data_IF_113525346066
#
_entry.id   IF_113525346066
#
_cell.length_a   1.000
_cell.length_b   1.000
_cell.length_c   1.000
_cell.angle_alpha   90.00
_cell.angle_beta   90.00
_cell.angle_gamma   90.00
#
_symmetry.space_group_name_H-M   'P 1'
#
loop_
_entity.id
_entity.type
_entity.pdbx_description
1 polymer ?
#
# COMPACT_ATOMS: atom_id res chain seq x y z
N UNK A 1 -12.39 -14.07 -11.71
CA UNK A 1 -11.69 -14.20 -10.21
C UNK A 1 -10.94 -13.16 -9.75
N UNK A 2 -11.57 -12.27 -8.05
CA UNK A 2 -10.65 -11.06 -8.15
C UNK A 2 -9.87 -11.74 -6.67
N UNK A 3 -8.70 -10.90 -6.79
CA UNK A 3 -7.59 -11.18 -5.80
C UNK A 3 -8.12 -10.11 -4.35
N UNK A 4 -7.43 -11.02 -3.28
CA UNK A 4 -7.74 -9.94 -2.55
C UNK A 4 -6.05 -10.76 -1.88
N UNK A 5 -5.30 -9.59 -2.37
CA UNK A 5 -3.79 -10.22 -1.03
C UNK A 5 -3.95 -8.95 0.13
N UNK A 6 -3.16 -10.11 0.82
CA UNK A 6 -3.34 -9.56 2.35
C UNK A 6 -1.76 -8.78 2.71
N UNK A 7 -0.70 -8.99 1.99
CA UNK A 7 0.73 -8.55 2.42
C UNK A 7 1.68 -7.73 1.10
N UNK A 8 2.46 -6.68 0.62
CA UNK A 8 2.96 -6.55 -0.09
C UNK A 8 3.82 -5.13 0.35
N UNK A 9 5.53 -5.34 0.74
CA UNK A 9 6.41 -4.33 0.51
C UNK A 9 6.24 -3.39 -0.25
N UNK A 10 5.67 -3.52 -1.10
CA UNK A 10 6.13 -2.15 -2.24
C UNK A 10 6.18 -1.07 -2.10
N UNK A 11 5.53 -0.29 -0.79
CA UNK A 11 5.32 1.25 0.02
C UNK A 11 6.53 1.65 -0.16
N UNK A 12 7.76 0.42 0.60
CA UNK A 12 9.25 0.87 0.53
C UNK A 12 9.84 1.28 -0.65
N UNK A 13 9.75 0.73 -1.42
CA UNK A 13 10.32 0.60 -2.54
C UNK A 13 9.65 1.98 -3.44
N UNK A 14 8.33 2.36 -3.30
CA UNK A 14 8.14 3.76 -3.92
C UNK A 14 8.55 4.85 -2.84
N UNK A 15 8.48 5.04 -1.57
CA UNK A 15 9.08 5.50 -1.25
C UNK A 15 10.02 5.90 -1.02
N UNK A 16 11.27 4.74 -1.40
CA UNK A 16 12.59 5.06 -1.69
C UNK A 16 12.49 5.71 -3.37
N UNK A 17 12.18 5.71 -4.11
CA UNK A 17 11.91 6.11 -5.28
C UNK A 17 11.94 5.17 -6.25
N UNK A 18 12.33 3.82 -5.93
CA UNK A 18 12.87 2.61 -6.76
C UNK A 18 11.59 2.29 -7.37
N UNK A 19 10.38 2.49 -7.38
CA UNK A 19 9.29 2.23 -8.27
C UNK A 19 8.18 3.05 -7.80
N UNK A 20 7.63 3.33 -9.17
CA UNK A 20 6.64 4.58 -10.01
C UNK A 20 5.61 3.51 -9.98
N UNK A 21 4.35 3.25 -8.37
CA UNK A 21 3.75 2.61 -8.54
C UNK A 21 2.36 2.57 -9.54
N UNK A 22 2.38 4.51 -10.21
CA UNK A 22 1.13 4.01 -10.90
C UNK A 22 1.47 4.00 -12.49
N UNK A 23 2.76 3.95 -12.89
CA UNK A 23 3.37 3.43 -14.19
C UNK A 23 3.60 1.91 -14.25
N UNK A 24 4.63 1.70 -12.87
CA UNK A 24 4.65 0.24 -12.74
C UNK A 24 6.50 0.51 -13.10
N UNK A 25 6.73 1.16 -13.13
CA UNK A 25 8.27 1.49 -13.78
C UNK A 25 9.28 1.46 -12.75
N UNK A 26 10.34 0.99 -12.61
CA UNK A 26 11.21 1.03 -11.94
C UNK A 26 11.25 -0.77 -11.24
N UNK A 27 11.97 -0.83 -9.81
CA UNK A 27 12.15 -2.07 -9.26
C UNK A 27 11.05 -2.61 -8.70
N UNK A 28 9.97 -3.68 -8.82
CA UNK A 28 8.73 -3.59 -8.02
C UNK A 28 8.04 -5.01 -8.50
N UNK A 29 7.34 -5.79 -7.49
CA UNK A 29 6.33 -6.87 -7.85
C UNK A 29 4.78 -6.24 -8.25
N UNK A 30 4.70 -5.88 -7.89
CA UNK A 30 3.00 -5.06 -7.22
C UNK A 30 3.10 -3.32 -7.93
N UNK A 31 2.33 -3.04 -8.56
CA UNK A 31 2.18 -1.71 -9.29
C UNK A 31 0.54 -1.44 -9.94
N UNK A 32 0.27 -0.36 -9.57
CA UNK A 32 -1.40 0.06 -10.27
C UNK A 32 -1.77 -1.04 -11.34
N UNK A 33 -1.16 -0.80 -12.40
CA UNK A 33 -1.15 -1.25 -13.58
C UNK A 33 -1.66 -3.12 -13.63
N UNK A 34 -0.36 -3.64 -12.95
CA UNK A 34 -0.43 -4.81 -12.49
C UNK A 34 -1.43 -5.33 -11.76
N UNK A 35 -1.50 -4.29 -10.81
CA UNK A 35 -3.11 -5.19 -9.64
C UNK A 35 -4.02 -4.93 -10.52
N UNK A 36 -4.24 -3.94 -11.60
CA UNK A 36 -5.58 -3.70 -12.27
C UNK A 36 -5.55 -4.65 -13.81
N UNK A 37 -4.41 -5.31 -14.10
CA UNK A 37 -4.45 -6.33 -14.88
C UNK A 37 -4.91 -7.64 -14.48
N UNK A 38 -4.02 -7.70 -13.08
CA UNK A 38 -4.30 -9.21 -12.25
C UNK A 38 -6.33 -9.15 -11.71
N UNK A 39 -6.83 -7.71 -12.15
CA UNK A 39 -7.89 -8.04 -11.36
C UNK A 39 -8.39 -7.86 -9.63
N UNK A 40 -7.13 -7.75 -8.70
CA UNK A 40 -7.00 -7.12 -7.64
C UNK A 40 -7.99 -6.45 -7.22
N UNK A 41 -9.39 -6.80 -6.11
CA UNK A 41 -9.96 -6.03 -5.37
C UNK A 41 -9.70 -5.51 -4.22
N UNK A 42 -8.45 -6.02 -3.90
CA UNK A 42 -7.99 -5.31 -2.40
C UNK A 42 -6.30 -5.83 -1.76
N UNK A 43 -5.49 -5.03 -1.25
CA UNK A 43 -3.87 -4.68 -1.07
C UNK A 43 -3.95 -4.32 -0.23
N UNK A 44 -3.45 -5.50 1.27
CA UNK A 44 -3.00 -4.72 2.31
C UNK A 44 -1.49 -4.54 2.00
N UNK A 45 -0.91 -2.79 2.29
CA UNK A 45 0.45 -2.36 1.90
C UNK A 45 0.95 -2.50 3.30
N UNK A 46 2.23 -2.86 3.46
CA UNK A 46 2.89 -3.24 4.42
C UNK A 46 3.41 -1.73 4.95
N UNK A 47 3.61 -1.40 6.29
CA UNK A 47 4.40 -0.38 7.07
C UNK A 47 5.22 -1.23 7.57
N UNK A 48 6.14 -1.47 7.23
CA UNK A 48 7.30 -1.87 7.62
C UNK A 48 8.30 -1.05 8.04
N UNK A 49 8.63 -1.49 9.57
CA UNK A 49 10.20 -0.28 10.49
C UNK A 49 11.34 -0.95 10.85
N UNK A 50 12.07 -1.34 10.65
CA UNK A 50 13.45 -2.01 11.38
C UNK A 50 13.86 -1.02 12.48
N UNK A 51 14.06 -0.65 13.73
CA UNK A 51 14.28 -0.16 14.61
C UNK A 51 16.16 -0.07 14.05
N UNK A 52 16.78 -1.08 13.82
CA UNK A 52 18.14 -1.41 13.30
C UNK A 52 19.07 -0.25 12.21
N UNK A 53 17.33 0.25 11.15
CA UNK A 53 17.83 0.63 10.24
C UNK A 53 17.35 2.44 10.82
N UNK A 54 16.12 2.67 11.59
CA UNK A 54 15.33 4.10 11.96
C UNK A 54 15.64 3.89 13.22
N UNK A 55 16.71 4.02 13.98
CA UNK A 55 16.53 3.78 15.76
C UNK A 55 16.39 5.53 15.63
N UNK A 56 15.19 5.59 16.86
CA UNK A 56 14.91 7.16 17.20
C UNK A 56 14.17 7.38 16.23
N UNK A 57 13.99 7.53 14.77
CA UNK A 57 12.96 7.67 13.81
C UNK A 57 11.34 6.66 13.48
N UNK A 58 11.46 5.41 14.12
CA UNK A 58 10.93 4.27 13.80
C UNK A 58 9.07 5.20 13.52
N UNK A 59 8.30 5.70 14.14
CA UNK A 59 7.34 6.50 14.29
C UNK A 59 7.54 7.54 12.84
N UNK A 60 8.10 8.43 13.01
CA UNK A 60 8.14 9.26 11.80
C UNK A 60 8.37 8.75 10.28
N UNK A 61 9.10 7.55 10.19
CA UNK A 61 9.16 6.55 8.89
C UNK A 61 8.09 5.83 8.68
N UNK A 62 7.38 5.63 10.02
CA UNK A 62 5.74 4.55 9.75
C UNK A 62 5.18 5.61 8.84
N UNK A 63 4.79 7.08 9.52
CA UNK A 63 4.31 7.79 8.77
C UNK A 63 4.36 8.32 6.86
N UNK A 64 6.07 8.08 7.19
CA UNK A 64 6.37 8.44 5.92
C UNK A 64 5.83 7.46 4.67
N UNK A 65 5.28 6.24 5.45
CA UNK A 65 5.17 5.05 4.65
C UNK A 65 3.78 5.31 4.14
N UNK A 66 2.69 5.70 5.61
CA UNK A 66 1.60 5.74 5.64
C UNK A 66 1.40 6.93 4.29
N UNK A 67 2.05 7.95 5.02
CA UNK A 67 1.52 9.08 3.68
C UNK A 67 2.02 8.57 2.38
N UNK A 68 2.65 7.70 2.27
CA UNK A 68 3.17 7.34 0.46
C UNK A 68 1.98 6.45 0.39
N UNK A 69 0.87 5.73 0.98
CA UNK A 69 -0.20 4.58 0.50
C UNK A 69 -1.48 5.59 0.62
N UNK A 70 -1.41 6.89 0.74
CA UNK A 70 -2.07 7.94 0.80
C UNK A 70 -1.87 8.55 -0.56
N UNK A 71 -0.84 8.93 -0.60
CA UNK A 71 -0.60 9.51 -1.82
C UNK A 71 -0.85 8.60 -3.66
N UNK A 72 -0.71 7.29 -3.33
CA UNK A 72 -0.45 6.65 -4.21
C UNK A 72 -2.03 6.48 -4.42
N UNK A 73 -2.52 6.36 -3.50
CA UNK A 73 -4.53 5.94 -3.61
C UNK A 73 -4.86 7.59 -4.34
N UNK A 74 -4.78 8.54 -3.77
CA UNK A 74 -5.01 9.93 -4.58
C UNK A 74 -4.35 9.96 -6.17
N UNK A 75 -3.03 9.82 -6.41
CA UNK A 75 -2.87 10.10 -7.90
C UNK A 75 -3.37 8.66 -8.36
N UNK A 76 -4.04 7.71 -8.20
CA UNK A 76 -4.61 6.85 -8.85
C UNK A 76 -5.23 7.02 -9.90
N UNK A 77 -6.28 8.11 -9.83
CA UNK A 77 -7.11 8.83 -10.54
C UNK A 77 -8.87 8.27 -10.23
N UNK A 78 -9.00 7.62 -8.78
CA UNK A 78 -9.51 7.24 -8.24
C UNK A 78 -10.19 5.26 -8.28
N UNK A 79 -8.95 4.77 -9.14
CA UNK A 79 -9.07 3.40 -9.46
C UNK A 79 -8.02 2.85 -8.20
N UNK A 80 -8.05 3.18 -7.10
CA UNK A 80 -7.33 2.70 -5.64
C UNK A 80 -7.80 3.27 -4.67
N UNK A 81 -8.51 3.25 -3.20
CA UNK A 81 -8.77 3.43 -2.31
C UNK A 81 -8.57 3.47 -1.13
N UNK A 82 -8.01 4.31 -0.49
CA UNK A 82 -7.54 3.10 0.97
C UNK A 82 -8.91 3.42 1.80
N UNK A 83 -8.74 2.36 2.74
CA UNK A 83 -10.25 2.18 3.38
C UNK A 83 -9.86 1.43 4.85
N UNK A 84 -10.69 1.49 5.50
CA UNK A 84 -10.78 1.60 7.24
C UNK A 84 -11.65 0.29 7.97
N UNK A 85 -12.90 -0.13 6.65
CA UNK A 85 -13.77 -0.76 6.96
C UNK A 85 -14.30 -2.09 6.37
N UNK A 86 -15.00 -3.04 6.78
CA UNK A 86 -15.47 -4.41 6.44
C UNK A 86 -16.43 -3.68 4.92
N UNK A 87 -17.50 -3.12 5.22
CA UNK A 87 -17.95 -2.50 4.62
C UNK A 87 -17.45 -1.84 3.37
N UNK A 88 -16.48 -0.86 3.54
CA UNK A 88 -15.85 -0.57 2.27
C UNK A 88 -14.94 -1.03 1.45
N UNK A 89 -14.29 -2.47 1.88
CA UNK A 89 -13.77 -3.40 1.89
C UNK A 89 -14.52 -4.38 0.52
N UNK A 90 -15.68 -4.78 1.10
CA UNK A 90 -16.72 -5.58 -0.20
C UNK A 90 -17.28 -4.58 -0.92
N UNK A 91 -17.63 -2.89 -0.76
CA UNK A 91 -18.29 -2.17 -2.11
C UNK A 91 -16.72 -2.66 -3.03
N UNK A 92 -15.37 -2.09 -2.50
CA UNK A 92 -14.06 -2.30 -3.36
C UNK A 92 -14.42 -3.49 -4.19
N UNK A 93 -14.45 -4.86 -3.18
CA UNK A 93 -15.14 -6.22 -4.09
C UNK A 93 -16.22 -6.44 -4.82
N UNK A 94 -17.46 -5.75 -4.61
CA UNK A 94 -18.55 -5.92 -5.62
C UNK A 94 -17.77 -5.06 -6.88
N UNK A 95 -17.10 -4.33 -6.96
CA UNK A 95 -16.70 -3.56 -8.30
C UNK A 95 -16.06 -2.12 -8.13
N UNK A 96 -16.09 -1.60 -7.16
CA UNK A 96 -15.17 -0.17 -6.82
C UNK A 96 -14.02 -0.30 -7.15
N UNK A 97 -13.30 0.99 -6.99
CA UNK A 97 -11.73 1.19 -6.63
C UNK A 97 -11.12 -0.17 -5.93
N UNK A 98 -9.98 -0.45 -5.87
CA UNK A 98 -9.09 -1.10 -5.53
C UNK A 98 -8.74 -0.88 -4.28
N UNK A 99 -9.31 -1.69 -3.13
CA UNK A 99 -9.27 -1.37 -1.77
C UNK A 99 -7.60 -1.09 -1.07
N UNK A 100 -6.91 -0.23 -0.36
CA UNK A 100 -5.53 -0.40 -0.13
C UNK A 100 -5.80 -0.49 1.20
N UNK A 101 -5.34 -1.36 1.88
CA UNK A 101 -5.52 -1.51 3.26
C UNK A 101 -4.27 -1.21 3.92
N UNK A 102 -4.14 -0.19 4.98
CA UNK A 102 -2.80 -0.28 5.88
C UNK A 102 -2.12 -1.50 6.52
N UNK A 103 -1.50 -2.19 6.49
CA UNK A 103 -0.88 -3.18 7.90
C UNK A 103 0.38 -2.65 8.31
N UNK A 104 0.43 -2.68 9.28
CA UNK A 104 1.21 -2.50 10.48
C UNK A 104 2.12 -3.22 10.41
N UNK A 105 3.83 -3.38 10.08
CA UNK A 105 4.36 -4.98 10.04
C UNK A 105 5.69 -4.74 11.59
N UNK A 106 5.76 -5.33 12.31
CA UNK A 106 6.42 -4.87 13.61
C UNK A 106 6.05 -3.40 14.17
N UNK A 107 5.54 -3.93 15.57
CA UNK A 107 5.03 -2.73 16.27
C UNK A 107 5.61 -2.13 16.68
N UNK A 108 7.45 -1.53 15.98
CA UNK A 108 8.61 -0.68 16.44
C UNK A 108 8.51 0.64 16.26
N UNK A 109 7.40 1.12 15.48
CA UNK A 109 6.81 2.74 15.49
C UNK A 109 5.92 2.66 16.79
N UNK A 110 5.52 2.08 17.47
CA UNK A 110 4.43 1.97 18.62
C UNK A 110 5.36 2.36 20.11
N UNK A 111 7.03 2.47 20.08
CA UNK A 111 7.58 2.58 20.80
C UNK A 111 7.35 3.96 21.44
#
# INVERSE_FOLDING_TARGET
>A
MRFFDTHCDTVQKVLDGRLNFQTGEGEGHVSLPGMLAAGSCAQIFAVFVLSEHYPGTELARAEEMIGTIERMAADSGGKLKTVRTAAELEESCAGGPIAALIGLEGADPLE
#
